data_IF_537297078115
#
_entry.id   IF_537297078115
#
_cell.length_a   1.000
_cell.length_b   1.000
_cell.length_c   1.000
_cell.angle_alpha   90.00
_cell.angle_beta   90.00
_cell.angle_gamma   90.00
#
_symmetry.space_group_name_H-M   'P 1'
#
loop_
_entity.id
_entity.type
_entity.pdbx_description
1 polymer ?
#
# COMPACT_ATOMS: atom_id res chain seq x y z
N UNK A 1 7.85 -19.30 10.48
CA UNK A 1 7.55 -18.96 9.11
C UNK A 1 8.61 -19.21 8.27
N UNK A 2 8.96 -17.78 8.14
CA UNK A 2 9.84 -17.27 7.32
C UNK A 2 11.01 -18.03 7.28
N UNK A 3 11.66 -19.26 8.17
CA UNK A 3 12.79 -19.86 8.25
C UNK A 3 12.83 -21.10 7.07
N UNK A 4 11.94 -21.43 6.61
CA UNK A 4 11.72 -22.60 5.76
C UNK A 4 11.83 -22.06 4.24
N UNK A 5 11.47 -20.79 3.81
CA UNK A 5 11.54 -20.35 2.35
C UNK A 5 12.33 -19.36 2.16
N UNK A 6 13.61 -19.13 1.04
CA UNK A 6 14.31 -18.82 0.58
C UNK A 6 13.70 -17.61 -0.26
N UNK A 7 14.23 -16.15 -0.69
CA UNK A 7 14.07 -14.81 -0.90
C UNK A 7 14.92 -14.96 -2.25
N UNK A 8 14.62 -14.62 -3.27
CA UNK A 8 14.83 -14.52 -4.57
C UNK A 8 14.53 -13.17 -5.10
N UNK A 9 15.73 -12.72 -5.21
CA UNK A 9 15.06 -10.81 -5.41
C UNK A 9 15.11 -11.02 -7.48
N UNK A 10 14.21 -10.20 -7.71
CA UNK A 10 13.75 -10.09 -8.96
C UNK A 10 14.50 -8.84 -9.58
N UNK A 11 14.84 -9.25 -11.07
CA UNK A 11 15.66 -8.18 -11.30
C UNK A 11 14.79 -7.11 -11.79
N UNK A 12 15.20 -5.83 -12.15
CA UNK A 12 13.85 -4.45 -11.41
C UNK A 12 13.74 -4.52 -13.25
N UNK A 13 14.56 -4.84 -14.23
CA UNK A 13 13.85 -4.75 -15.42
C UNK A 13 12.92 -6.30 -16.25
N UNK A 14 12.21 -6.86 -15.15
CA UNK A 14 11.44 -7.42 -15.17
C UNK A 14 10.51 -7.42 -13.88
N UNK A 15 10.54 -6.74 -12.95
CA UNK A 15 10.03 -6.57 -11.83
C UNK A 15 8.74 -5.88 -12.02
N UNK A 16 7.77 -6.51 -11.91
CA UNK A 16 6.57 -5.72 -12.46
C UNK A 16 6.34 -5.03 -10.67
N UNK A 17 6.25 -3.68 -11.06
CA UNK A 17 5.72 -3.08 -9.92
C UNK A 17 4.24 -2.74 -9.66
N UNK A 18 3.53 -3.79 -8.63
CA UNK A 18 2.25 -3.19 -8.30
C UNK A 18 1.73 -2.03 -8.10
N UNK A 19 0.56 -1.91 -8.32
CA UNK A 19 -0.26 -0.18 -8.06
C UNK A 19 -1.09 -0.53 -7.76
N UNK A 20 -1.81 -0.51 -6.34
CA UNK A 20 -2.50 -0.49 -5.78
C UNK A 20 -3.76 1.27 -5.09
N UNK A 21 -3.96 1.37 -6.00
CA UNK A 21 -4.97 2.66 -5.89
C UNK A 21 -5.99 2.98 -4.20
N UNK A 22 -6.58 3.30 -4.04
CA UNK A 22 -7.75 3.68 -2.97
C UNK A 22 -8.05 5.11 -3.26
N UNK A 23 -9.52 4.68 -3.13
CA UNK A 23 -10.69 5.99 -3.36
C UNK A 23 -11.89 5.75 -3.02
N UNK A 24 -12.77 7.04 -1.96
CA UNK A 24 -13.73 6.98 -1.87
C UNK A 24 -14.50 6.41 -2.26
N UNK A 25 -15.54 5.61 -2.53
CA UNK A 25 -16.87 5.31 -3.04
C UNK A 25 -17.90 6.57 -3.11
N UNK A 26 -18.31 6.97 -4.33
CA UNK A 26 -18.88 8.15 -4.92
C UNK A 26 -19.75 8.09 -3.66
N UNK A 27 -20.95 7.35 -3.82
CA UNK A 27 -22.22 7.50 -2.98
C UNK A 27 -22.28 6.93 -1.84
N UNK A 28 -21.00 7.04 -1.14
CA UNK A 28 -20.86 6.52 -0.15
C UNK A 28 -21.82 7.41 1.19
N UNK A 29 -22.53 6.91 2.22
CA UNK A 29 -22.96 7.45 2.80
C UNK A 29 -22.36 7.87 4.46
N UNK A 30 -21.09 7.55 3.94
CA UNK A 30 -19.87 8.20 5.16
C UNK A 30 -18.91 8.94 4.22
N UNK A 31 -19.21 9.92 3.32
CA UNK A 31 -18.07 10.44 2.35
C UNK A 31 -16.88 11.05 3.08
N UNK A 32 -17.27 11.59 4.24
CA UNK A 32 -15.98 12.49 5.18
C UNK A 32 -15.11 11.64 5.21
N UNK A 33 -15.67 10.44 6.47
CA UNK A 33 -15.06 9.31 6.87
C UNK A 33 -14.45 8.71 6.17
N UNK A 34 -14.25 8.47 4.57
CA UNK A 34 -14.10 7.40 3.73
C UNK A 34 -12.98 8.35 2.98
N UNK A 35 -12.83 9.28 3.17
CA UNK A 35 -11.90 11.00 2.57
C UNK A 35 -10.87 10.52 3.48
N UNK A 36 -11.20 10.69 4.71
CA UNK A 36 -10.27 10.85 6.33
C UNK A 36 -9.37 9.52 6.45
N UNK A 37 -10.30 8.00 6.03
CA UNK A 37 -9.51 7.22 5.85
C UNK A 37 -8.43 6.72 4.60
N UNK A 38 -8.30 7.16 3.57
CA UNK A 38 -7.67 7.23 2.24
C UNK A 38 -6.56 8.27 2.59
N UNK A 39 -6.84 9.47 3.05
CA UNK A 39 -5.80 10.54 3.64
C UNK A 39 -4.54 9.79 4.62
N UNK A 40 -5.94 8.98 5.56
CA UNK A 40 -4.37 8.00 6.74
C UNK A 40 -3.60 7.25 6.01
N UNK A 41 -4.25 6.97 5.18
CA UNK A 41 -3.94 5.40 4.60
C UNK A 41 -2.64 6.10 3.67
N UNK A 42 -2.55 7.32 3.38
CA UNK A 42 -1.36 7.82 2.08
C UNK A 42 -0.22 8.49 2.82
N UNK A 43 -1.11 8.98 4.57
CA UNK A 43 -0.22 9.53 5.26
C UNK A 43 1.23 8.90 5.71
N UNK A 44 2.48 9.77 5.98
CA UNK A 44 3.70 8.74 6.32
C UNK A 44 3.35 8.01 7.76
N UNK A 45 2.44 8.03 8.20
CA UNK A 45 1.95 6.86 9.20
C UNK A 45 1.30 5.64 8.76
N UNK A 46 0.37 6.23 7.41
CA UNK A 46 0.10 4.88 6.93
C UNK A 46 0.71 4.32 6.46
N UNK A 47 1.97 4.74 5.61
CA UNK A 47 2.87 4.27 4.70
C UNK A 47 3.60 3.45 5.31
N UNK A 48 4.35 3.89 6.80
CA UNK A 48 4.84 3.05 7.59
C UNK A 48 4.37 1.82 7.73
N UNK A 49 3.04 1.83 8.08
CA UNK A 49 2.17 0.72 8.58
C UNK A 49 2.19 -0.14 7.49
N UNK A 50 2.11 0.00 6.09
CA UNK A 50 2.23 -0.96 5.09
C UNK A 50 3.41 -1.42 5.00
N UNK A 51 4.72 -0.23 5.14
CA UNK A 51 6.09 -1.27 4.90
C UNK A 51 6.23 -1.92 5.93
N UNK A 52 6.34 -2.46 7.07
CA UNK A 52 6.18 -3.04 7.94
C UNK A 52 5.56 -4.52 7.44
N UNK A 53 4.56 -4.04 6.50
CA UNK A 53 3.88 -5.43 6.77
C UNK A 53 4.60 -6.14 4.96
N UNK A 54 5.23 -5.13 4.43
CA UNK A 54 5.57 -5.86 3.07
C UNK A 54 5.46 -5.26 1.95
N UNK A 55 4.72 -4.11 2.13
CA UNK A 55 4.12 -3.11 0.79
C UNK A 55 5.13 -2.32 0.42
N UNK A 56 5.75 -2.47 -0.65
CA UNK A 56 6.49 -0.95 -1.08
C UNK A 56 5.90 0.52 -1.05
N UNK A 57 6.91 1.09 -1.03
CA UNK A 57 6.33 2.66 -0.53
C UNK A 57 5.92 3.56 -1.90
N UNK A 58 4.96 3.99 -1.94
CA UNK A 58 4.26 4.56 -2.85
C UNK A 58 5.46 6.09 -3.61
N UNK A 59 6.26 5.49 -4.42
CA UNK A 59 7.21 6.76 -5.12
C UNK A 59 6.40 7.41 -5.97
N UNK A 60 6.52 9.00 -5.77
CA UNK A 60 6.45 9.84 -6.20
C UNK A 60 6.41 9.96 -7.66
#
# INVERSE_FOLDING_TARGET
QRDQVQLIAIPAAVNVVATYPIAPVADSAQLELARAFADFVVSPTGQAILEKYGFDHVQP
#
